data_IF_654308560185
#
_entry.id   IF_654308560185
#
_cell.length_a   1.000
_cell.length_b   1.000
_cell.length_c   1.000
_cell.angle_alpha   90.00
_cell.angle_beta   90.00
_cell.angle_gamma   90.00
#
_symmetry.space_group_name_H-M   'P 1'
#
loop_
_entity.id
_entity.type
_entity.pdbx_description
1 polymer ?
#
# COMPACT_ATOMS: atom_id res chain seq x y z
N UNK A 1 30.49 7.03 -18.86
CA UNK A 1 29.94 5.83 -19.66
C UNK A 1 30.09 6.16 -21.09
N UNK A 2 30.24 4.73 -22.24
CA UNK A 2 31.18 5.30 -23.57
C UNK A 2 29.71 5.59 -24.11
N UNK A 3 28.49 5.50 -24.19
CA UNK A 3 27.45 5.59 -24.99
C UNK A 3 27.24 6.61 -25.24
N UNK A 4 27.53 6.49 -26.81
CA UNK A 4 26.82 7.72 -28.03
C UNK A 4 25.45 8.11 -28.20
N UNK A 5 25.31 9.34 -29.17
CA UNK A 5 23.95 9.31 -29.45
C UNK A 5 23.45 8.49 -30.44
N UNK A 6 24.69 7.79 -31.35
CA UNK A 6 24.25 6.96 -32.42
C UNK A 6 24.59 5.42 -31.81
N UNK A 7 25.19 5.29 -30.88
CA UNK A 7 24.33 4.15 -29.72
C UNK A 7 22.92 4.28 -29.65
N UNK A 8 22.44 5.27 -29.28
CA UNK A 8 20.95 5.22 -28.61
C UNK A 8 19.73 5.35 -29.69
N UNK A 9 20.54 6.16 -30.91
CA UNK A 9 19.82 6.05 -32.41
C UNK A 9 19.82 4.17 -32.71
N UNK A 10 20.64 3.70 -33.01
CA UNK A 10 20.72 2.17 -33.08
C UNK A 10 19.60 1.19 -32.26
N UNK A 11 19.98 1.50 -30.83
CA UNK A 11 18.99 1.00 -29.68
C UNK A 11 17.09 0.82 -30.72
N UNK A 12 17.11 2.32 -30.45
CA UNK A 12 15.80 2.94 -31.00
C UNK A 12 15.33 2.28 -32.58
N UNK A 13 16.18 1.88 -33.39
CA UNK A 13 15.62 1.41 -34.53
C UNK A 13 15.48 -0.07 -34.23
N UNK A 14 16.09 -0.77 -33.85
CA UNK A 14 16.08 -1.90 -33.06
C UNK A 14 14.78 -2.59 -32.52
N UNK A 15 14.64 -1.18 -31.64
CA UNK A 15 13.12 -1.45 -30.69
C UNK A 15 11.90 -1.53 -31.59
N UNK A 16 11.75 -0.29 -32.40
CA UNK A 16 10.82 -0.16 -33.23
C UNK A 16 10.81 -1.08 -34.09
N UNK A 17 11.75 -2.12 -35.00
CA UNK A 17 11.41 -3.26 -35.67
C UNK A 17 11.07 -4.43 -34.50
N UNK A 18 11.00 -4.68 -33.61
CA UNK A 18 10.79 -5.65 -32.70
C UNK A 18 9.74 -5.31 -32.15
N UNK A 19 9.18 -4.22 -32.09
CA UNK A 19 7.78 -3.73 -31.85
C UNK A 19 6.79 -3.93 -33.31
N UNK A 20 6.86 -3.73 -34.81
CA UNK A 20 6.62 -3.94 -35.69
C UNK A 20 6.23 -5.35 -35.44
N UNK A 21 7.14 -6.18 -35.40
CA UNK A 21 7.40 -7.89 -35.42
C UNK A 21 6.69 -8.38 -34.44
N UNK A 22 6.28 -7.96 -33.45
CA UNK A 22 5.63 -8.47 -32.36
C UNK A 22 4.08 -8.30 -32.70
N UNK A 23 3.92 -6.92 -33.30
CA UNK A 23 2.46 -6.47 -33.92
C UNK A 23 1.83 -7.18 -34.74
N UNK A 24 2.74 -7.81 -35.64
CA UNK A 24 2.60 -9.01 -36.41
C UNK A 24 2.65 -10.15 -35.92
N UNK A 25 2.79 -10.52 -34.93
CA UNK A 25 2.45 -12.11 -33.85
C UNK A 25 2.12 -12.25 -33.14
N UNK A 26 0.57 -11.79 -33.48
CA UNK A 26 -0.17 -12.00 -32.29
C UNK A 26 0.04 -13.36 -31.44
N UNK A 27 0.75 -13.94 -31.11
CA UNK A 27 0.75 -15.54 -30.77
C UNK A 27 1.85 -15.19 -29.89
N UNK A 28 2.24 -14.23 -29.56
CA UNK A 28 3.98 -13.98 -28.59
C UNK A 28 3.15 -14.22 -27.04
N UNK A 29 3.02 -15.69 -26.57
CA UNK A 29 2.89 -15.65 -25.43
C UNK A 29 3.61 -14.94 -24.70
N UNK A 30 3.36 -14.20 -23.40
CA UNK A 30 4.09 -13.61 -22.69
C UNK A 30 5.01 -14.57 -21.67
N UNK A 31 6.61 -14.71 -21.83
CA UNK A 31 6.77 -16.05 -21.38
C UNK A 31 7.36 -15.12 -19.89
N UNK A 32 5.97 -15.09 -19.05
CA UNK A 32 6.24 -14.57 -17.62
C UNK A 32 6.98 -15.56 -16.56
N UNK A 33 7.73 -16.30 -17.54
CA UNK A 33 8.52 -17.36 -16.45
C UNK A 33 9.74 -16.28 -15.59
N UNK A 34 9.29 -15.92 -14.59
CA UNK A 34 9.87 -14.99 -13.28
C UNK A 34 9.25 -13.82 -12.38
N UNK A 35 8.53 -13.49 -13.19
CA UNK A 35 8.06 -12.30 -13.02
C UNK A 35 7.40 -12.54 -11.03
N UNK A 36 7.55 -11.73 -10.28
CA UNK A 36 7.06 -12.07 -9.12
C UNK A 36 6.66 -10.30 -8.30
N UNK A 37 5.46 -10.40 -8.31
CA UNK A 37 4.75 -8.77 -8.00
C UNK A 37 5.63 -8.55 -6.94
N UNK A 38 6.00 -7.51 -6.88
CA UNK A 38 6.88 -6.76 -5.74
C UNK A 38 6.66 -5.32 -5.23
N UNK A 39 6.89 -5.09 -4.26
CA UNK A 39 7.71 -3.40 -4.21
C UNK A 39 9.27 -3.58 -4.18
N UNK A 40 9.81 -2.43 -4.42
CA UNK A 40 11.44 -2.41 -4.12
C UNK A 40 11.86 -0.86 -3.77
N UNK A 41 13.06 -0.85 -3.25
CA UNK A 41 13.77 0.18 -3.58
C UNK A 41 14.85 0.25 -4.38
N UNK A 42 15.09 1.27 -4.12
CA UNK A 42 16.76 1.32 -4.78
C UNK A 42 18.03 0.17 -4.65
N UNK A 43 17.67 -0.92 -3.69
CA UNK A 43 18.46 -1.65 -3.13
C UNK A 43 18.01 -3.07 -3.94
N UNK A 44 16.92 -3.21 -2.77
CA UNK A 44 16.29 -4.86 -2.83
C UNK A 44 14.47 -4.58 -3.60
N UNK A 45 14.00 -6.12 -3.87
CA UNK A 45 12.76 -5.90 -4.62
C UNK A 45 12.28 -7.19 -3.43
N UNK A 46 11.17 -6.69 -2.85
CA UNK A 46 10.36 -7.20 -1.52
C UNK A 46 8.91 -7.91 -2.74
N UNK A 47 9.28 -9.55 -2.33
CA UNK A 47 7.98 -9.52 -2.98
C UNK A 47 6.22 -9.23 -2.06
N UNK A 48 5.28 -9.28 -2.56
CA UNK A 48 4.18 -9.01 -2.15
C UNK A 48 3.45 -9.86 -0.99
N UNK A 49 4.19 -10.85 -2.01
CA UNK A 49 3.34 -12.76 -1.55
C UNK A 49 4.62 -12.86 -0.04
N UNK A 50 4.69 -13.45 0.45
CA UNK A 50 5.86 -14.17 1.09
C UNK A 50 5.64 -15.64 1.55
N UNK A 51 6.81 -15.95 1.45
CA UNK A 51 6.63 -17.63 1.65
C UNK A 51 6.37 -18.24 3.01
N UNK A 52 6.77 -17.27 4.11
CA UNK A 52 6.83 -18.11 5.56
C UNK A 52 6.05 -17.37 6.30
N UNK A 53 5.52 -16.30 5.76
CA UNK A 53 5.08 -15.33 7.06
C UNK A 53 3.71 -14.57 5.78
N UNK A 54 3.32 -13.11 6.51
CA UNK A 54 2.56 -12.23 5.56
C UNK A 54 3.62 -10.98 5.67
N UNK A 55 3.39 -10.43 4.50
CA UNK A 55 4.04 -9.00 4.33
C UNK A 55 3.43 -8.08 5.33
N UNK A 56 4.67 -7.79 6.25
CA UNK A 56 4.67 -6.73 7.58
C UNK A 56 5.24 -5.61 6.86
N UNK A 57 4.10 -4.66 7.24
CA UNK A 57 4.50 -2.88 6.96
C UNK A 57 4.51 -1.92 8.29
N UNK A 58 5.65 -1.50 8.28
CA UNK A 58 6.20 -0.69 9.79
C UNK A 58 5.51 0.21 9.39
N UNK A 59 4.78 1.05 10.05
CA UNK A 59 4.19 2.08 10.45
C UNK A 59 4.30 2.91 11.77
N UNK A 60 5.61 3.59 12.14
CA UNK A 60 6.07 3.99 13.03
C UNK A 60 6.33 5.78 12.70
N UNK A 61 6.22 5.95 11.12
CA UNK A 61 6.48 7.34 10.59
C UNK A 61 5.07 7.77 10.45
N UNK A 62 4.09 7.63 11.20
CA UNK A 62 2.57 8.23 10.59
C UNK A 62 2.79 9.29 11.87
N UNK A 63 2.38 10.61 10.81
CA UNK A 63 2.42 11.47 11.84
C UNK A 63 0.97 11.57 12.50
N UNK A 64 0.23 11.09 11.71
CA UNK A 64 -1.53 11.18 12.13
C UNK A 64 -1.46 10.48 13.44
N UNK A 65 -1.03 9.23 13.86
CA UNK A 65 -0.78 8.49 14.72
C UNK A 65 0.18 8.43 15.98
N UNK A 66 1.74 9.27 15.78
CA UNK A 66 2.18 9.34 16.57
C UNK A 66 2.74 10.79 16.95
N UNK A 67 2.62 10.87 18.22
CA UNK A 67 3.10 11.95 18.78
C UNK A 67 4.43 12.47 18.96
N UNK A 68 4.76 11.42 18.79
CA UNK A 68 6.96 11.49 18.54
C UNK A 68 7.34 11.68 16.85
N UNK A 69 6.46 11.40 16.05
CA UNK A 69 6.83 11.89 14.60
C UNK A 69 6.05 13.31 14.66
N UNK A 70 5.10 13.77 14.76
CA UNK A 70 4.58 15.07 15.24
C UNK A 70 5.94 15.84 15.93
N UNK A 71 6.50 15.77 17.19
CA UNK A 71 6.99 16.54 17.78
C UNK A 71 8.88 16.59 16.68
N UNK A 72 8.92 15.57 15.93
CA UNK A 72 10.53 15.07 15.33
C UNK A 72 10.15 16.12 14.12
N UNK A 73 8.73 16.26 13.11
CA UNK A 73 8.38 17.00 12.16
C UNK A 73 8.24 18.72 12.74
N UNK A 74 8.21 18.85 13.57
CA UNK A 74 7.89 20.19 14.24
C UNK A 74 9.41 21.02 14.31
N UNK A 75 10.22 20.11 14.92
CA UNK A 75 11.40 20.59 15.16
C UNK A 75 12.54 20.36 13.75
N UNK A 76 12.00 19.77 12.57
CA UNK A 76 12.86 19.40 11.37
C UNK A 76 14.19 18.63 11.43
N UNK A 77 13.66 17.78 12.16
CA UNK A 77 14.67 16.15 12.98
C UNK A 77 14.31 15.35 11.70
N UNK A 78 14.92 15.59 10.76
CA UNK A 78 14.66 14.39 9.75
C UNK A 78 15.24 13.25 10.15
N UNK A 79 16.76 13.61 10.73
CA UNK A 79 17.63 12.52 11.36
C UNK A 79 17.25 11.66 12.45
N UNK A 80 16.23 12.12 13.32
CA UNK A 80 15.15 11.29 14.00
C UNK A 80 14.28 10.64 13.66
N UNK A 81 13.29 11.19 11.99
CA UNK A 81 12.98 10.16 11.61
C UNK A 81 13.39 9.06 11.17
N UNK A 82 14.70 9.21 10.51
CA UNK A 82 15.46 8.01 9.46
C UNK A 82 16.08 7.28 11.05
N UNK A 83 16.27 7.12 12.14
CA UNK A 83 16.52 6.80 13.09
C UNK A 83 15.47 5.53 13.55
N UNK A 84 13.67 6.29 13.20
CA UNK A 84 13.17 5.68 13.64
C UNK A 84 12.85 4.44 12.39
N UNK A 85 12.77 4.71 11.00
CA UNK A 85 12.85 3.79 9.95
C UNK A 85 14.19 2.90 9.80
N UNK A 86 15.00 3.66 10.00
CA UNK A 86 16.25 2.19 10.47
C UNK A 86 15.70 1.27 11.89
N UNK A 87 14.97 1.32 12.88
CA UNK A 87 14.48 0.76 13.86
C UNK A 87 13.65 0.00 13.78
N UNK A 88 12.86 -0.02 12.47
CA UNK A 88 11.42 -1.06 11.87
C UNK A 88 12.21 -1.92 10.80
N UNK A 89 13.26 -1.34 10.04
CA UNK A 89 14.30 -2.18 9.42
C UNK A 89 14.76 -3.11 10.22
N UNK A 90 15.38 -3.02 11.10
CA UNK A 90 16.06 -3.69 12.23
C UNK A 90 14.89 -5.09 13.09
N UNK A 91 13.94 -4.58 13.07
CA UNK A 91 12.48 -4.98 13.70
C UNK A 91 11.96 -6.14 12.60
N UNK A 92 12.49 -6.17 11.33
CA UNK A 92 11.97 -7.01 10.51
C UNK A 92 11.06 -6.69 9.42
N UNK A 93 10.54 -4.87 9.74
CA UNK A 93 9.70 -4.63 8.63
C UNK A 93 10.27 -5.40 7.19
N UNK A 94 8.62 -5.48 6.26
CA UNK A 94 9.32 -5.72 5.21
C UNK A 94 9.14 -4.83 4.04
N UNK A 95 8.37 -3.82 4.28
CA UNK A 95 7.78 -2.42 3.72
C UNK A 95 7.70 -1.14 4.61
N UNK A 96 8.13 -0.09 4.72
CA UNK A 96 7.67 0.60 5.51
C UNK A 96 6.81 1.88 5.18
N UNK A 97 5.62 2.27 6.02
CA UNK A 97 4.75 3.02 5.52
C UNK A 97 5.01 4.85 6.07
N UNK A 98 4.87 5.66 5.21
CA UNK A 98 5.08 7.10 5.42
C UNK A 98 4.52 8.18 5.27
N UNK A 99 3.38 8.57 6.61
CA UNK A 99 2.86 9.55 6.56
C UNK A 99 3.42 10.72 7.22
N UNK A 100 3.10 11.87 6.76
CA UNK A 100 3.68 13.39 6.86
C UNK A 100 2.50 14.23 6.56
N UNK A 101 1.03 13.55 7.43
CA UNK A 101 -0.08 14.54 7.09
C UNK A 101 -0.10 15.19 8.75
N UNK A 102 0.17 16.40 8.94
CA UNK A 102 -0.38 17.16 10.11
C UNK A 102 -0.09 18.43 9.46
N UNK A 103 -1.45 18.56 10.25
CA UNK A 103 -1.95 20.42 9.72
C UNK A 103 -1.02 21.33 10.65
N UNK A 104 -0.93 22.62 9.83
CA UNK A 104 0.18 23.23 9.75
C UNK A 104 1.19 23.46 9.30
N UNK A 105 2.33 22.51 8.34
CA UNK A 105 2.93 21.92 7.94
C UNK A 105 2.75 22.23 5.94
N UNK A 106 3.51 22.22 5.00
CA UNK A 106 3.60 21.99 3.75
C UNK A 106 3.59 20.56 3.62
N UNK A 107 2.85 19.68 4.07
CA UNK A 107 2.99 17.72 3.22
C UNK A 107 4.04 17.48 2.40
N UNK A 108 3.59 18.91 1.04
CA UNK A 108 4.08 17.97 0.56
C UNK A 108 5.61 18.24 -0.23
N UNK A 109 6.32 18.78 0.98
CA UNK A 109 7.43 19.03 1.00
C UNK A 109 8.55 18.21 2.13
N UNK A 110 7.34 17.88 2.67
CA UNK A 110 7.82 17.31 4.04
C UNK A 110 8.34 15.12 3.25
N UNK A 111 7.12 15.51 2.62
CA UNK A 111 6.90 14.01 1.79
C UNK A 111 8.04 14.00 1.00
N UNK A 112 8.67 15.03 0.43
CA UNK A 112 9.67 15.11 -0.44
C UNK A 112 11.16 15.10 0.34
N UNK A 113 11.47 15.56 1.05
CA UNK A 113 12.43 15.86 2.46
C UNK A 113 12.33 14.02 2.61
N UNK A 114 11.11 13.44 3.53
CA UNK A 114 10.95 12.17 4.28
C UNK A 114 12.14 11.28 3.64
N UNK A 115 11.00 11.00 1.99
CA UNK A 115 11.33 9.78 1.35
C UNK A 115 13.13 10.01 0.94
N UNK A 116 13.35 11.27 0.12
CA UNK A 116 14.64 11.38 0.04
C UNK A 116 15.46 10.52 0.68
N UNK A 117 15.59 11.30 2.03
CA UNK A 117 16.54 10.62 2.91
C UNK A 117 16.45 9.18 3.12
N UNK A 118 15.27 8.62 3.36
CA UNK A 118 14.63 7.32 3.09
C UNK A 118 15.66 6.27 2.25
N UNK A 119 15.45 6.59 1.25
CA UNK A 119 15.86 6.28 -0.05
C UNK A 119 17.54 6.07 -0.11
N UNK A 120 18.48 6.71 0.19
CA UNK A 120 19.76 6.50 1.24
C UNK A 120 19.96 5.68 2.28
N UNK A 121 18.98 5.51 3.04
CA UNK A 121 19.51 5.49 4.28
C UNK A 121 18.90 4.18 4.56
N UNK A 122 17.90 3.54 3.90
CA UNK A 122 17.18 2.35 4.78
C UNK A 122 17.23 1.37 3.36
N UNK A 123 17.41 -0.16 3.23
CA UNK A 123 17.25 -0.49 2.09
C UNK A 123 15.70 -1.16 2.14
N UNK A 124 14.61 -1.11 3.02
CA UNK A 124 13.52 -1.17 2.09
C UNK A 124 12.32 -0.30 1.44
N UNK A 125 11.32 -0.72 0.42
CA UNK A 125 10.52 -0.54 -0.51
C UNK A 125 9.41 0.91 0.82
N UNK A 126 9.43 1.52 0.06
CA UNK A 126 8.24 2.75 0.70
C UNK A 126 6.43 2.09 0.02
N UNK A 127 5.79 2.53 1.69
CA UNK A 127 4.25 2.73 1.15
C UNK A 127 4.35 4.16 1.72
N UNK A 128 3.57 4.90 0.68
CA UNK A 128 3.56 6.25 0.64
C UNK A 128 2.15 6.46 0.95
N UNK A 129 1.49 7.09 2.22
CA UNK A 129 0.62 7.30 3.06
C UNK A 129 0.15 8.59 3.35
N UNK A 130 -0.87 8.82 2.11
CA UNK A 130 -1.59 10.12 2.42
C UNK A 130 -2.57 10.41 2.10
N UNK A 131 -3.78 11.30 2.25
CA UNK A 131 -5.01 11.40 1.41
C UNK A 131 -5.18 12.75 0.45
N UNK A 132 -3.82 13.34 0.48
CA UNK A 132 -3.77 14.01 -0.57
C UNK A 132 -2.73 13.43 -1.78
N UNK A 133 -3.12 13.64 -2.94
CA UNK A 133 -2.55 13.42 -4.42
C UNK A 133 -1.35 13.83 -4.38
N UNK A 134 -1.33 15.09 -4.38
CA UNK A 134 -0.15 16.15 -4.68
C UNK A 134 0.95 15.35 -3.67
N UNK A 135 1.02 15.32 -2.25
CA UNK A 135 1.41 14.38 -1.54
C UNK A 135 2.33 13.45 -1.89
N UNK A 136 1.12 12.62 -2.10
CA UNK A 136 1.62 11.39 -2.31
C UNK A 136 2.25 10.94 -3.77
N UNK A 137 2.35 11.98 -4.51
CA UNK A 137 3.40 12.37 -5.95
C UNK A 137 4.53 12.56 -5.52
N UNK A 138 4.51 13.56 -4.80
CA UNK A 138 5.83 13.86 -4.35
C UNK A 138 6.61 13.02 -3.72
N UNK A 139 5.79 11.93 -3.33
CA UNK A 139 6.99 11.10 -2.44
C UNK A 139 6.83 10.01 -3.41
N UNK A 140 6.38 9.51 -4.64
CA UNK A 140 6.89 8.73 -5.88
C UNK A 140 7.72 9.16 -6.29
N UNK A 141 7.89 10.16 -6.81
CA UNK A 141 8.43 11.34 -7.27
C UNK A 141 10.27 10.96 -6.53
N UNK A 142 10.59 11.20 -5.37
CA UNK A 142 11.21 10.97 -4.78
C UNK A 142 12.03 9.83 -4.37
N UNK A 143 11.38 8.66 -4.80
CA UNK A 143 11.13 7.17 -3.85
C UNK A 143 12.77 6.55 -4.12
N UNK A 144 12.49 6.51 -6.00
CA UNK A 144 13.74 5.31 -6.61
C UNK A 144 13.29 4.40 -6.80
N UNK A 145 12.26 3.66 -5.93
CA UNK A 145 12.15 2.18 -6.23
C UNK A 145 10.85 2.28 -6.25
N UNK A 146 9.70 0.97 -6.55
CA UNK A 146 8.54 0.99 -6.77
C UNK A 146 7.76 0.62 -5.59
N UNK A 147 7.10 1.96 -4.91
CA UNK A 147 6.25 2.13 -4.09
C UNK A 147 4.92 1.56 -3.84
N UNK A 148 4.24 1.60 -3.11
CA UNK A 148 2.76 1.20 -2.74
C UNK A 148 2.16 2.31 -2.29
N UNK A 149 1.19 2.54 -2.88
CA UNK A 149 0.20 3.80 -2.28
C UNK A 149 -0.75 3.28 -1.24
N UNK A 150 -0.77 3.99 -0.23
CA UNK A 150 -1.99 3.90 1.01
C UNK A 150 -2.56 4.88 1.07
N UNK A 151 -3.96 5.68 0.70
CA UNK A 151 -4.61 4.55 -0.07
C UNK A 151 -5.83 5.48 -1.02
N UNK A 152 -6.30 4.95 -1.90
CA UNK A 152 -7.96 5.62 -2.15
C UNK A 152 -9.13 4.66 -1.78
N UNK A 153 -10.42 5.43 -2.15
CA UNK A 153 -11.35 4.51 -1.92
C UNK A 153 -12.43 5.42 -2.49
N UNK A 154 -13.88 5.31 -1.81
CA UNK A 154 -14.76 5.70 -2.60
C UNK A 154 -15.73 6.84 -2.29
N UNK A 155 -14.85 7.59 -0.97
CA UNK A 155 -15.96 8.21 -0.09
C UNK A 155 -16.23 9.79 -0.33
N UNK A 156 -15.33 10.20 -1.79
CA UNK A 156 -15.38 10.95 -2.65
C UNK A 156 -15.36 10.77 -3.79
N UNK A 157 -16.10 9.80 -4.17
CA UNK A 157 -16.89 9.05 -5.32
C UNK A 157 -15.31 8.64 -6.25
N UNK A 158 -16.01 8.76 -7.49
CA UNK A 158 -14.96 8.45 -8.70
C UNK A 158 -13.94 9.14 -8.85
N UNK A 159 -13.84 10.25 -8.63
CA UNK A 159 -12.98 11.04 -9.24
C UNK A 159 -12.01 11.08 -8.54
N UNK A 160 -12.03 11.33 -7.33
CA UNK A 160 -10.15 10.85 -6.25
C UNK A 160 -10.13 9.95 -6.66
N UNK A 161 -10.92 8.50 -6.37
CA UNK A 161 -10.23 7.21 -7.13
C UNK A 161 -9.64 7.21 -8.07
N UNK A 162 -10.05 7.69 -8.88
CA UNK A 162 -9.59 7.76 -10.33
C UNK A 162 -8.07 8.25 -10.51
N UNK A 163 -8.43 9.83 -9.73
CA UNK A 163 -7.04 10.65 -9.66
C UNK A 163 -5.78 9.78 -8.73
N UNK A 164 -5.84 8.60 -7.73
CA UNK A 164 -5.02 8.17 -7.03
C UNK A 164 -4.58 6.85 -7.88
N UNK A 165 -5.43 6.04 -8.73
CA UNK A 165 -5.03 5.23 -9.56
C UNK A 165 -4.76 5.94 -10.87
N UNK A 166 -4.73 7.24 -11.26
CA UNK A 166 -3.70 7.56 -12.63
C UNK A 166 -2.47 7.38 -11.97
N UNK A 167 -2.29 7.80 -10.48
CA UNK A 167 -0.54 8.03 -10.03
C UNK A 167 -0.47 6.61 -9.71
N UNK A 168 -1.01 5.47 -9.49
CA UNK A 168 -0.28 4.46 -9.19
C UNK A 168 0.19 3.69 -10.52
N UNK A 169 -0.99 3.78 -11.93
CA UNK A 169 -0.59 3.70 -13.11
C UNK A 169 0.90 4.36 -13.92
N UNK A 170 0.94 5.59 -13.62
CA UNK A 170 2.10 6.32 -13.78
C UNK A 170 3.17 5.90 -12.90
N UNK A 171 3.11 5.92 -11.97
CA UNK A 171 4.78 5.24 -11.43
C UNK A 171 4.56 3.94 -11.10
N UNK A 172 4.26 3.37 -11.77
CA UNK A 172 3.82 1.23 -11.84
C UNK A 172 4.23 1.30 -10.39
N UNK A 173 3.05 2.07 -9.58
CA UNK A 173 3.21 1.76 -8.02
C UNK A 173 2.12 0.52 -7.34
N UNK A 174 2.12 -0.34 -6.63
CA UNK A 174 1.23 -0.89 -5.97
C UNK A 174 0.13 0.08 -5.24
N UNK A 175 -1.21 -0.26 -4.92
CA UNK A 175 -2.18 0.01 -4.92
C UNK A 175 -3.15 -0.17 -3.69
N UNK A 176 -2.69 0.32 -2.72
CA UNK A 176 -4.28 -0.33 -1.75
C UNK A 176 -5.83 0.45 -1.99
N UNK A 177 -6.34 -0.11 -1.75
CA UNK A 177 -7.89 0.61 -1.54
C UNK A 177 -8.93 -0.30 -0.81
N UNK A 178 -9.04 0.94 0.42
CA UNK A 178 -9.89 0.80 1.63
C UNK A 178 -11.38 0.96 0.99
N UNK A 179 -12.04 -0.35 2.29
CA UNK A 179 -13.62 -0.37 1.83
C UNK A 179 -14.56 0.91 2.28
N UNK A 180 -14.15 1.74 1.70
CA UNK A 180 -15.17 2.87 1.83
C UNK A 180 -15.90 3.51 0.70
N UNK A 181 -17.00 3.61 0.87
CA UNK A 181 -17.72 4.41 0.00
C UNK A 181 -18.34 5.59 0.18
N UNK A 182 -19.32 6.27 -0.85
CA UNK A 182 -19.75 7.18 -0.40
C UNK A 182 -21.30 7.53 0.85
N UNK A 183 -21.12 6.14 1.47
CA UNK A 183 -22.22 6.11 2.65
C UNK A 183 -21.37 5.83 3.47
N UNK A 184 -19.75 5.78 3.59
CA UNK A 184 -18.76 5.80 4.49
C UNK A 184 -18.39 4.46 4.63
N UNK A 185 -17.48 4.18 5.69
CA UNK A 185 -16.81 3.01 6.29
C UNK A 185 -17.81 1.21 6.16
N UNK A 186 -17.31 0.89 5.00
CA UNK A 186 -18.56 -0.45 5.40
C UNK A 186 -18.29 -1.62 6.53
N UNK A 187 -19.42 -1.81 7.17
CA UNK A 187 -18.74 -2.51 8.09
C UNK A 187 -19.47 -4.11 8.18
N UNK A 188 -20.13 -4.30 7.06
CA UNK A 188 -20.83 -5.69 6.78
C UNK A 188 -20.10 -6.59 5.73
N UNK A 189 -19.87 -7.83 5.68
CA UNK A 189 -18.96 -7.97 5.01
C UNK A 189 -19.25 -8.21 3.41
N UNK A 190 -20.57 -8.08 3.10
CA UNK A 190 -21.49 -8.01 1.71
C UNK A 190 -20.83 -6.49 1.33
N UNK A 191 -21.21 -5.42 2.11
CA UNK A 191 -20.95 -4.27 1.64
C UNK A 191 -19.14 -3.94 1.02
N UNK A 192 -18.26 -4.59 2.11
CA UNK A 192 -17.06 -4.97 1.94
C UNK A 192 -16.46 -5.53 0.47
N UNK A 193 -17.00 -6.51 0.24
CA UNK A 193 -16.81 -7.18 -1.01
C UNK A 193 -17.39 -6.38 -2.43
N UNK A 194 -18.65 -6.11 -2.18
CA UNK A 194 -19.43 -5.08 -3.31
C UNK A 194 -18.36 -4.07 -3.64
N UNK A 195 -18.26 -3.54 -2.48
CA UNK A 195 -16.87 -2.38 -2.67
C UNK A 195 -15.54 -2.63 -3.24
N UNK A 196 -14.77 -3.70 -3.22
CA UNK A 196 -14.22 -4.61 -3.56
C UNK A 196 -13.96 -5.02 -5.24
N UNK A 197 -15.49 -5.34 -5.55
CA UNK A 197 -15.67 -5.69 -6.85
C UNK A 197 -15.81 -4.43 -7.72
N UNK A 198 -16.32 -3.73 -7.27
CA UNK A 198 -16.32 -2.32 -8.05
C UNK A 198 -15.03 -1.79 -8.38
N UNK A 199 -14.15 -1.63 -7.23
CA UNK A 199 -12.51 -1.14 -7.61
C UNK A 199 -11.97 -1.89 -8.31
N UNK A 200 -12.35 -3.18 -8.26
CA UNK A 200 -11.45 -4.68 -9.74
C UNK A 200 -11.68 -4.15 -10.59
N UNK A 201 -13.46 -3.75 -10.76
CA UNK A 201 -14.01 -3.65 -11.97
C UNK A 201 -13.62 -2.44 -12.56
N UNK A 202 -13.13 -1.52 -12.18
CA UNK A 202 -12.71 0.17 -12.40
C UNK A 202 -11.44 -0.10 -12.69
N UNK A 203 -10.35 -0.71 -12.00
CA UNK A 203 -8.84 -1.08 -12.32
C UNK A 203 -8.52 -1.64 -13.28
N UNK A 204 -9.67 -2.77 -13.77
CA UNK A 204 -8.91 -3.82 -14.68
C UNK A 204 -9.21 -2.63 -15.56
N UNK A 205 -10.48 -2.08 -16.03
CA UNK A 205 -10.64 -0.93 -17.34
C UNK A 205 -9.82 -0.09 -17.47
N UNK A 206 -8.78 0.33 -16.51
CA UNK A 206 -7.79 1.53 -16.62
C UNK A 206 -6.38 0.45 -17.04
N UNK A 207 -5.82 -0.99 -16.84
CA UNK A 207 -5.43 -1.56 -17.40
C UNK A 207 -4.49 -1.95 -15.73
N UNK A 208 -4.52 -1.45 -14.67
CA UNK A 208 -4.07 -1.86 -13.28
C UNK A 208 -4.21 -3.71 -13.46
N UNK A 209 -3.21 -4.29 -13.30
CA UNK A 209 -2.82 -5.74 -13.21
C UNK A 209 -4.11 -6.37 -11.45
N UNK A 210 -4.64 -7.05 -11.15
CA UNK A 210 -5.04 -7.63 -9.91
C UNK A 210 -3.86 -7.66 -9.03
N UNK A 211 -2.53 -8.35 -9.41
CA UNK A 211 -1.33 -8.52 -8.63
C UNK A 211 -0.87 -7.18 -8.32
N UNK A 212 -1.44 -6.04 -8.42
CA UNK A 212 -0.68 -4.84 -7.70
C UNK A 212 -1.91 -4.21 -6.81
N UNK A 213 -2.94 -4.39 -6.39
CA UNK A 213 -4.28 -4.09 -5.80
C UNK A 213 -3.76 -4.75 -4.36
N UNK A 214 -3.75 -4.34 -3.44
CA UNK A 214 -3.99 -4.33 -2.18
C UNK A 214 -5.22 -3.60 -1.15
N UNK A 215 -6.47 -4.92 -0.64
CA UNK A 215 -7.85 -4.13 -0.46
C UNK A 215 -7.49 -4.32 1.19
N UNK A 216 -8.01 -2.88 1.68
CA UNK A 216 -8.02 -3.04 3.12
C UNK A 216 -9.59 -3.20 3.62
N UNK A 217 -10.02 -4.63 3.93
CA UNK A 217 -11.53 -4.38 4.53
C UNK A 217 -11.61 -3.87 6.01
N UNK A 218 -11.34 -3.16 6.25
CA UNK A 218 -10.77 -1.82 7.46
C UNK A 218 -11.27 -3.09 8.64
N UNK A 219 -10.20 -3.14 10.00
CA UNK A 219 -10.39 -3.36 11.36
C UNK A 219 -11.10 -2.03 11.99
N UNK A 220 -12.50 -2.00 12.44
CA UNK A 220 -13.27 -1.34 13.38
C UNK A 220 -13.29 -1.93 14.64
N UNK A 221 -13.05 -0.91 15.87
CA UNK A 221 -13.30 -1.29 17.09
C UNK A 221 -14.39 -1.99 17.75
N UNK A 222 -14.38 -2.81 18.35
CA UNK A 222 -15.33 -3.87 18.74
C UNK A 222 -15.55 -3.71 20.21
N UNK A 223 -14.71 -2.74 21.06
CA UNK A 223 -15.11 -1.89 22.53
C UNK A 223 -15.41 -0.56 22.43
N UNK A 224 -16.56 -0.20 21.18
CA UNK A 224 -17.20 1.51 21.41
C UNK A 224 -18.27 1.35 22.36
N UNK A 225 -19.14 0.35 22.66
CA UNK A 225 -20.55 0.26 23.70
C UNK A 225 -21.23 -0.04 22.80
N UNK A 226 -21.54 0.00 21.38
CA UNK A 226 -22.83 -0.02 20.74
C UNK A 226 -22.31 -1.55 20.28
N UNK A 227 -23.83 -1.91 20.30
CA UNK A 227 -24.08 -3.66 20.05
C UNK A 227 -24.03 -3.73 18.80
N UNK A 228 -23.55 -3.05 17.63
CA UNK A 228 -23.47 -3.27 16.47
C UNK A 228 -21.83 -3.66 16.17
N UNK A 229 -21.06 -3.00 16.83
CA UNK A 229 -19.91 -3.19 16.98
C UNK A 229 -19.39 -4.24 17.23
N UNK A 230 -19.83 -5.03 17.95
CA UNK A 230 -19.37 -6.22 18.44
C UNK A 230 -19.47 -7.33 17.33
N UNK A 231 -19.56 -7.39 16.15
CA UNK A 231 -19.43 -7.99 15.15
C UNK A 231 -18.48 -7.49 14.02
N UNK A 232 -18.13 -6.48 14.62
CA UNK A 232 -16.98 -5.45 13.36
C UNK A 232 -15.79 -6.89 13.26
N UNK A 233 -15.14 -7.98 14.08
CA UNK A 233 -14.40 -8.54 13.73
C UNK A 233 -14.51 -9.62 12.72
N UNK A 234 -15.84 -10.12 13.46
CA UNK A 234 -16.65 -11.59 12.64
C UNK A 234 -16.47 -10.68 10.86
N UNK A 235 -17.26 -10.03 11.08
CA UNK A 235 -17.88 -9.34 9.20
C UNK A 235 -16.24 -8.50 8.79
N UNK A 236 -15.17 -8.68 9.20
CA UNK A 236 -13.83 -8.33 8.77
C UNK A 236 -13.24 -9.62 8.46
N UNK A 237 -13.38 -10.80 8.73
CA UNK A 237 -12.50 -11.62 8.78
C UNK A 237 -13.76 -12.93 7.25
N UNK A 238 -15.44 -12.80 7.28
CA UNK A 238 -15.33 -13.33 6.67
C UNK A 238 -15.27 -12.17 5.79
N UNK A 239 -15.65 -11.48 5.43
CA UNK A 239 -14.96 -10.21 4.55
C UNK A 239 -13.22 -10.87 3.44
N UNK A 240 -12.69 -11.36 4.11
CA UNK A 240 -11.42 -11.29 3.87
C UNK A 240 -11.52 -13.29 3.27
N UNK A 241 -12.00 -13.96 3.61
CA UNK A 241 -12.50 -14.75 2.99
C UNK A 241 -13.25 -15.33 2.08
N UNK A 242 -13.83 -14.09 1.73
CA UNK A 242 -14.99 -14.12 0.63
C UNK A 242 -14.41 -13.01 -0.50
N UNK A 243 -13.40 -12.57 -0.03
CA UNK A 243 -12.30 -11.83 -1.22
C UNK A 243 -11.21 -12.63 -1.76
N UNK A 244 -10.93 -13.66 -0.76
CA UNK A 244 -9.91 -14.55 -1.17
C UNK A 244 -10.46 -15.71 -1.88
N UNK A 245 -11.83 -16.21 -1.79
CA UNK A 245 -12.39 -16.99 -2.22
C UNK A 245 -12.46 -16.66 -4.09
N UNK A 246 -12.59 -15.50 -4.21
CA UNK A 246 -13.35 -14.90 -5.05
C UNK A 246 -12.04 -14.26 -6.19
N UNK A 247 -11.18 -13.78 -5.97
CA UNK A 247 -10.54 -12.51 -6.44
C UNK A 247 -8.83 -13.13 -5.88
N UNK A 248 -8.40 -14.35 -6.18
CA UNK A 248 -7.09 -15.34 -5.50
C UNK A 248 -5.82 -14.47 -5.95
N UNK A 249 -5.58 -13.23 -6.67
CA UNK A 249 -4.12 -12.63 -7.33
C UNK A 249 -4.55 -11.18 -6.95
N UNK A 250 -5.25 -11.01 -5.76
CA UNK A 250 -5.09 -9.51 -5.40
C UNK A 250 -4.27 -9.40 -3.90
N UNK A 251 -3.58 -8.61 -3.41
CA UNK A 251 -3.72 -8.70 -1.80
C UNK A 251 -4.73 -8.16 -0.75
N UNK A 252 -4.58 -8.62 -0.04
CA UNK A 252 -5.26 -8.63 1.10
C UNK A 252 -4.47 -7.52 2.53
N UNK A 253 -4.58 -6.51 2.98
CA UNK A 253 -4.34 -5.63 3.74
C UNK A 253 -4.96 -5.19 5.33
N UNK A 254 -4.61 -5.13 6.50
CA UNK A 254 -5.42 -4.61 7.03
C UNK A 254 -4.57 -4.00 8.74
N UNK A 255 -4.99 -2.91 8.93
CA UNK A 255 -4.49 -2.02 9.88
C UNK A 255 -4.95 -3.19 11.07
N UNK A 256 -4.07 -4.20 11.91
CA UNK A 256 -4.70 -5.01 12.81
C UNK A 256 -4.88 -4.30 14.32
N UNK A 257 -4.56 -3.00 14.76
CA UNK A 257 -4.67 -2.77 16.13
C UNK A 257 -5.47 -2.07 16.43
N UNK A 258 -6.21 -1.34 14.80
CA UNK A 258 -7.69 -0.83 15.14
C UNK A 258 -8.67 -1.58 16.31
N UNK A 259 -8.86 -2.83 15.39
CA UNK A 259 -10.12 -3.71 16.27
C UNK A 259 -9.82 -3.43 17.93
N UNK A 260 -8.39 -2.84 18.59
CA UNK A 260 -8.33 -3.18 20.21
C UNK A 260 -8.41 -1.54 20.58
N UNK A 261 -8.84 -0.45 19.57
CA UNK A 261 -9.08 0.89 19.94
C UNK A 261 -9.66 1.09 21.06
N UNK A 262 -9.35 1.77 22.26
CA UNK A 262 -10.32 1.88 23.74
C UNK A 262 -9.47 1.03 24.42
N UNK A 263 -8.86 -0.28 24.43
CA UNK A 263 -8.91 -1.45 25.50
C UNK A 263 -7.57 -1.00 26.29
N UNK A 264 -7.22 -1.49 27.28
CA UNK A 264 -5.96 -2.01 28.11
C UNK A 264 -4.44 -1.88 27.34
N UNK A 265 -3.52 -1.55 27.42
CA UNK A 265 -2.33 -2.37 26.66
C UNK A 265 -2.48 -3.54 26.57
N UNK A 266 -2.55 -4.12 27.67
CA UNK A 266 -2.41 -6.04 27.90
C UNK A 266 -3.62 -6.90 26.95
N UNK A 267 -4.77 -5.93 27.04
CA UNK A 267 -6.05 -6.55 26.14
C UNK A 267 -5.66 -6.46 24.61
N UNK A 268 -5.05 -5.32 24.75
CA UNK A 268 -4.70 -4.86 22.82
C UNK A 268 -3.66 -5.80 22.03
N UNK A 269 -2.58 -6.32 23.28
CA UNK A 269 -1.73 -7.24 22.51
C UNK A 269 -2.59 -9.02 22.43
N UNK A 270 -3.33 -9.35 23.32
CA UNK A 270 -4.27 -10.40 23.32
C UNK A 270 -5.12 -10.37 22.22
N UNK A 271 -6.08 -9.60 22.06
CA UNK A 271 -6.87 -9.37 20.66
C UNK A 271 -6.42 -9.20 19.44
N UNK A 272 -5.74 -8.20 19.48
CA UNK A 272 -4.49 -7.72 18.09
C UNK A 272 -4.45 -9.36 17.64
N UNK A 273 -3.46 -10.17 18.46
CA UNK A 273 -2.89 -11.40 18.25
C UNK A 273 -3.35 -12.58 17.86
N UNK A 274 -4.89 -12.55 18.72
CA UNK A 274 -5.84 -13.58 18.11
C UNK A 274 -6.56 -13.33 16.87
N UNK A 275 -7.03 -11.99 16.15
CA UNK A 275 -7.69 -11.07 15.54
C UNK A 275 -6.48 -11.26 14.20
N UNK A 276 -5.55 -11.13 14.37
CA UNK A 276 -4.22 -11.32 13.17
C UNK A 276 -4.30 -12.72 12.94
N UNK A 277 -4.56 -13.64 13.52
CA UNK A 277 -4.35 -15.42 13.77
C UNK A 277 -5.56 -15.79 12.15
N UNK A 278 -6.70 -15.23 13.33
CA UNK A 278 -8.22 -15.48 12.51
C UNK A 278 -8.21 -14.70 11.12
N UNK A 279 -7.68 -13.74 11.22
CA UNK A 279 -7.62 -13.20 9.71
C UNK A 279 -6.59 -13.90 8.90
N UNK A 280 -5.52 -14.30 8.75
CA UNK A 280 -3.99 -15.03 8.59
C UNK A 280 -5.33 -16.33 8.26
N UNK A 281 -5.46 -17.22 8.71
CA UNK A 281 -6.77 -18.21 8.54
C UNK A 281 -7.66 -17.61 7.67
N UNK A 282 -8.29 -16.98 7.37
CA UNK A 282 -9.37 -16.00 6.41
C UNK A 282 -8.77 -15.82 5.04
N UNK A 283 -7.29 -15.59 4.97
CA UNK A 283 -6.38 -15.51 3.86
C UNK A 283 -5.90 -13.95 3.61
N UNK A 284 -5.94 -13.50 5.23
CA UNK A 284 -5.09 -11.96 5.02
C UNK A 284 -3.14 -12.64 4.87
N UNK A 285 -3.12 -11.50 3.97
CA UNK A 285 -1.29 -11.45 3.44
C UNK A 285 -0.86 -10.61 3.39
N UNK A 286 -0.92 -9.37 4.22
CA UNK A 286 -0.43 -8.10 4.65
C UNK A 286 -0.78 -7.31 6.11
N UNK A 287 -0.04 -7.10 6.97
CA UNK A 287 -0.49 -6.55 7.72
C UNK A 287 0.41 -5.21 8.40
N UNK A 288 -0.54 -4.15 8.81
CA UNK A 288 0.24 -2.93 9.31
C UNK A 288 -0.16 -2.91 11.11
#
# INVERSE_FOLDING_TARGET
CGTTPEHIKYLSSIIDEIIDNERTNNNAKKNSSGFIPSASSIYNSVPYKQDNSILIVGERLNASGSKKVRELLNKDDWDGLVSIAKQQQKENAHVLDVNVDYVGRDGVKDMKEITSRLVTNINLPLMIDSTDADKMESGLKSAGGKCIINSTNYEDGNERFDQVLNLALGYGSGLVVGTIDEDGMARNADKKYNIVKRALNRTRQCGLSDYELFFDPLALPISTGIEEDRLNAKETITAISKIRENFPDIHIILGISNISFGLSPLSRINLNSIFLDECIKAGLDSAI
#
